data_IF_535848744927
#
_entry.id   IF_535848744927
#
_cell.length_a   1.000
_cell.length_b   1.000
_cell.length_c   1.000
_cell.angle_alpha   90.00
_cell.angle_beta   90.00
_cell.angle_gamma   90.00
#
_symmetry.space_group_name_H-M   'P 1'
#
loop_
_entity.id
_entity.type
_entity.pdbx_description
1 polymer ?
#
# COMPACT_ATOMS: atom_id res chain seq x y z
N UNK A 1 -8.74 -2.14 9.60
CA UNK A 1 -7.91 -2.99 8.33
C UNK A 1 -7.16 -3.43 9.39
N UNK A 2 -6.51 -4.23 9.38
CA UNK A 2 -5.38 -4.85 9.76
C UNK A 2 -4.31 -4.85 8.32
N UNK A 3 -2.83 -4.68 8.90
CA UNK A 3 -1.54 -5.06 7.49
C UNK A 3 -1.56 -6.22 7.75
N UNK A 4 -1.26 -7.53 6.63
CA UNK A 4 -0.75 -8.60 6.68
C UNK A 4 0.42 -9.11 8.17
N UNK A 5 0.89 -7.93 8.39
CA UNK A 5 2.01 -7.78 9.79
C UNK A 5 1.23 -7.67 10.75
N UNK A 6 -0.24 -7.42 11.08
CA UNK A 6 -1.16 -7.07 12.31
C UNK A 6 -1.14 -5.73 12.02
N UNK A 7 0.04 -4.93 11.50
CA UNK A 7 -0.07 -3.43 12.21
C UNK A 7 -1.25 -2.36 11.58
N UNK A 8 -2.00 -1.29 12.69
CA UNK A 8 -3.19 -1.13 11.83
C UNK A 8 -2.66 -0.17 10.42
N UNK A 9 -3.31 0.04 9.28
CA UNK A 9 -3.24 0.70 8.53
C UNK A 9 -3.68 2.17 8.86
N UNK A 10 -2.84 3.33 8.70
CA UNK A 10 -3.63 4.95 8.87
C UNK A 10 -4.65 4.78 8.11
N UNK A 11 -5.86 5.07 8.97
CA UNK A 11 -7.24 5.43 8.43
C UNK A 11 -7.14 6.43 7.27
N UNK A 12 -7.28 6.53 6.07
CA UNK A 12 -7.37 7.58 5.07
C UNK A 12 -8.31 7.37 4.25
N UNK A 13 -8.81 8.29 3.99
CA UNK A 13 -10.58 8.33 2.68
C UNK A 13 -10.05 7.70 1.43
N UNK A 14 -9.18 8.01 1.44
CA UNK A 14 -8.54 6.99 -0.20
C UNK A 14 -7.36 6.79 -0.17
N UNK A 15 -7.16 5.54 -0.60
CA UNK A 15 -5.72 4.61 -0.81
C UNK A 15 -5.44 4.09 -1.88
N UNK A 16 -4.52 3.98 -2.81
CA UNK A 16 -4.23 3.11 -3.97
C UNK A 16 -3.57 1.90 -3.79
N UNK A 17 -4.24 0.66 -4.02
CA UNK A 17 -3.79 -0.56 -4.21
C UNK A 17 -2.54 -1.05 -5.05
N UNK A 18 -1.59 -1.54 -4.31
CA UNK A 18 -0.26 -2.22 -5.23
C UNK A 18 -0.65 -2.89 -6.14
N UNK A 19 -0.69 -3.16 -7.78
CA UNK A 19 -0.92 -4.08 -8.62
C UNK A 19 -0.15 -4.48 -9.34
N UNK A 20 1.07 -3.67 -9.63
CA UNK A 20 2.72 -4.24 -9.98
C UNK A 20 3.57 -4.92 -8.98
N UNK A 21 3.45 -5.26 -8.02
CA UNK A 21 4.67 -5.34 -7.45
C UNK A 21 5.39 -5.30 -6.97
N UNK A 22 5.90 -3.80 -7.32
CA UNK A 22 7.19 -3.15 -7.20
C UNK A 22 7.11 -1.61 -6.61
N UNK A 23 5.94 -1.53 -5.34
CA UNK A 23 5.85 -1.05 -4.30
C UNK A 23 6.65 -1.47 -2.77
N UNK A 24 7.52 -0.41 -2.54
CA UNK A 24 7.60 -0.87 -0.91
C UNK A 24 6.92 -0.84 -0.16
N UNK A 25 5.70 -0.22 0.09
CA UNK A 25 4.73 0.14 0.66
C UNK A 25 3.71 -0.97 0.70
N UNK A 26 3.65 -1.94 0.42
CA UNK A 26 2.61 -3.28 0.09
C UNK A 26 1.53 -2.82 1.10
N UNK A 27 0.62 -3.29 1.57
CA UNK A 27 -0.05 -3.05 -0.06
C UNK A 27 -0.82 -1.64 -1.01
N UNK A 28 -0.07 -0.73 -0.64
CA UNK A 28 -0.55 0.89 -1.03
C UNK A 28 0.60 1.04 -2.20
N UNK A 29 -0.06 1.43 -3.41
CA UNK A 29 0.71 1.88 -4.34
C UNK A 29 1.42 3.67 -3.88
N UNK A 30 2.94 3.40 -3.77
CA UNK A 30 3.83 4.40 -4.16
C UNK A 30 4.54 5.06 -5.22
N UNK A 31 3.79 4.60 -6.22
CA UNK A 31 4.48 5.36 -7.70
C UNK A 31 5.82 4.72 -7.92
N UNK A 32 6.17 3.32 -7.35
CA UNK A 32 7.70 2.56 -7.59
C UNK A 32 6.95 2.11 -9.21
N UNK A 33 6.03 1.96 -9.71
CA UNK A 33 5.90 1.50 -11.11
C UNK A 33 6.00 2.04 -12.30
N UNK A 34 6.31 3.59 -11.43
CA UNK A 34 6.47 4.40 -12.88
C UNK A 34 8.35 4.65 -12.95
N UNK A 35 8.91 4.13 -12.16
CA UNK A 35 9.80 4.07 -12.07
C UNK A 35 11.06 2.53 -13.15
#
# INVERSE_FOLDING_TARGET
VNSAKGEPYEVRNRVTLCRCGKSSNKPICDGSHLM
#
